data_IF_405212336426
#
_entry.id   IF_405212336426
#
_cell.length_a   1.000
_cell.length_b   1.000
_cell.length_c   1.000
_cell.angle_alpha   90.00
_cell.angle_beta   90.00
_cell.angle_gamma   90.00
#
_symmetry.space_group_name_H-M   'P 1'
#
loop_
_entity.id
_entity.type
_entity.pdbx_description
1 polymer ?
#
# COMPACT_ATOMS: atom_id res chain seq x y z
N UNK A 1 -10.28 8.43 -54.63
CA UNK A 1 -9.59 8.48 -54.21
C UNK A 1 -9.68 9.32 -52.40
N UNK A 2 -11.26 9.22 -51.95
CA UNK A 2 -11.86 9.81 -51.14
C UNK A 2 -12.10 8.19 -50.03
N UNK A 3 -11.94 7.08 -50.12
CA UNK A 3 -12.18 5.74 -49.23
C UNK A 3 -10.93 5.49 -48.79
N UNK A 4 -9.70 5.75 -49.32
CA UNK A 4 -8.75 5.70 -48.74
C UNK A 4 -8.40 6.47 -47.26
N UNK A 5 -8.65 7.87 -47.71
CA UNK A 5 -8.26 8.87 -46.89
C UNK A 5 -9.43 9.15 -45.20
N UNK A 6 -10.70 8.69 -45.87
CA UNK A 6 -11.75 7.97 -44.70
C UNK A 6 -11.21 6.80 -44.08
N UNK A 7 -10.42 5.91 -44.41
CA UNK A 7 -9.83 4.36 -43.84
C UNK A 7 -9.06 5.18 -43.17
N UNK A 8 -8.07 5.65 -43.29
CA UNK A 8 -6.74 6.48 -42.59
C UNK A 8 -7.28 7.22 -41.41
N UNK A 9 -8.32 8.38 -41.49
CA UNK A 9 -8.88 8.80 -40.18
C UNK A 9 -9.32 7.96 -39.40
N UNK A 10 -10.17 6.76 -39.90
CA UNK A 10 -11.05 5.93 -38.99
C UNK A 10 -9.74 5.34 -38.28
N UNK A 11 -8.50 4.60 -38.64
CA UNK A 11 -7.32 4.20 -37.99
C UNK A 11 -7.03 5.08 -37.08
N UNK A 12 -6.28 6.07 -37.35
CA UNK A 12 -5.90 7.05 -36.67
C UNK A 12 -7.11 7.41 -34.84
N UNK A 13 -8.00 7.49 -35.39
CA UNK A 13 -9.05 7.54 -34.51
C UNK A 13 -8.80 6.60 -33.08
N UNK A 14 -9.00 5.32 -33.80
CA UNK A 14 -9.51 3.92 -32.81
C UNK A 14 -8.00 3.64 -32.16
N UNK A 15 -6.84 4.43 -33.09
CA UNK A 15 -5.52 4.20 -32.10
C UNK A 15 -5.30 5.13 -31.05
N UNK A 16 -5.86 6.31 -31.45
CA UNK A 16 -5.90 7.66 -30.29
C UNK A 16 -6.82 7.12 -29.50
N UNK A 17 -7.84 6.61 -29.21
CA UNK A 17 -8.68 5.98 -28.25
C UNK A 17 -8.18 4.76 -27.69
N UNK A 18 -7.35 3.60 -27.88
CA UNK A 18 -6.78 2.75 -27.59
C UNK A 18 -5.66 3.75 -26.79
N UNK A 19 -4.99 4.08 -27.46
CA UNK A 19 -3.37 4.79 -26.38
C UNK A 19 -4.40 6.03 -25.44
N UNK A 20 -5.30 6.33 -25.54
CA UNK A 20 -5.57 6.92 -24.72
C UNK A 20 -6.39 6.35 -23.16
N UNK A 21 -7.23 4.94 -23.74
CA UNK A 21 -7.84 4.20 -22.45
C UNK A 21 -6.70 3.48 -22.06
N UNK A 22 -5.40 2.91 -22.70
CA UNK A 22 -4.40 2.33 -22.07
C UNK A 22 -3.44 3.39 -21.00
N UNK A 23 -3.44 4.95 -21.41
CA UNK A 23 -2.16 5.62 -20.79
C UNK A 23 -3.32 6.08 -19.78
N UNK A 24 -4.85 6.03 -19.45
CA UNK A 24 -5.69 6.42 -18.19
C UNK A 24 -5.67 5.60 -17.75
N UNK A 25 -5.60 3.96 -17.69
CA UNK A 25 -5.79 2.69 -17.34
C UNK A 25 -4.23 2.88 -16.37
N UNK A 26 -3.05 2.67 -17.11
CA UNK A 26 -1.79 2.69 -16.70
C UNK A 26 -1.58 3.85 -15.44
N UNK A 27 -2.27 5.25 -15.63
CA UNK A 27 -1.71 6.49 -15.01
C UNK A 27 -2.87 6.12 -13.37
N UNK A 28 -3.51 5.14 -13.75
CA UNK A 28 -4.99 4.76 -12.52
C UNK A 28 -3.93 3.99 -11.92
N UNK A 29 -3.12 2.96 -12.29
CA UNK A 29 -3.10 2.11 -11.65
C UNK A 29 -1.14 2.34 -11.03
N UNK A 30 -0.58 3.82 -11.53
CA UNK A 30 0.83 4.03 -11.18
C UNK A 30 0.74 4.42 -10.01
N UNK A 31 -0.43 5.07 -8.72
CA UNK A 31 -0.19 5.80 -7.29
C UNK A 31 -0.94 5.12 -6.89
N UNK A 32 -1.51 3.84 -7.26
CA UNK A 32 -1.88 2.83 -6.16
C UNK A 32 -1.06 1.87 -5.83
N UNK A 33 -0.17 1.49 -6.53
CA UNK A 33 1.43 0.53 -6.67
C UNK A 33 2.58 1.64 -5.46
N UNK A 34 2.42 2.69 -5.69
CA UNK A 34 2.81 3.39 -4.38
C UNK A 34 1.91 3.38 -3.28
N UNK A 35 2.07 1.93 -2.48
CA UNK A 35 1.89 2.06 -0.84
C UNK A 35 3.37 3.22 -0.55
N UNK A 36 2.83 4.06 0.60
CA UNK A 36 4.14 5.10 1.13
C UNK A 36 4.73 3.97 1.78
N UNK A 37 5.97 3.66 2.40
CA UNK A 37 6.93 2.71 2.57
C UNK A 37 6.44 2.63 4.32
N UNK A 38 5.94 3.89 4.84
CA UNK A 38 5.10 3.60 5.93
C UNK A 38 3.96 2.69 6.12
N UNK A 39 3.46 2.42 5.28
CA UNK A 39 1.90 1.66 4.79
C UNK A 39 2.29 0.39 4.65
N UNK A 40 3.26 0.56 4.12
CA UNK A 40 4.34 -0.71 3.89
C UNK A 40 4.87 -1.75 5.09
N UNK A 41 5.32 -0.88 5.87
CA UNK A 41 5.56 -1.30 7.14
C UNK A 41 4.59 -1.60 8.23
N UNK A 42 3.70 -0.63 7.97
CA UNK A 42 2.38 -1.01 9.02
C UNK A 42 1.60 -2.59 8.40
N UNK A 43 1.70 -2.70 6.88
CA UNK A 43 1.47 -4.34 6.83
C UNK A 43 1.90 -5.53 7.05
N UNK A 44 3.36 -5.18 7.46
CA UNK A 44 4.66 -5.86 7.81
C UNK A 44 4.07 -6.36 9.49
N UNK A 45 3.78 -5.06 9.56
CA UNK A 45 3.94 -5.44 11.35
C UNK A 45 2.25 -6.28 11.29
N UNK A 46 1.04 -6.29 10.62
CA UNK A 46 0.16 -6.63 11.10
C UNK A 46 0.57 -8.35 10.50
N UNK A 47 1.10 -8.50 9.58
CA UNK A 47 1.18 -9.66 8.76
C UNK A 47 2.08 -10.74 9.90
N UNK A 48 2.87 -9.97 10.47
CA UNK A 48 3.88 -10.44 11.54
C UNK A 48 3.98 -11.86 12.33
N UNK A 49 2.44 -11.96 12.41
CA UNK A 49 2.04 -13.32 13.58
C UNK A 49 1.14 -13.72 12.85
N UNK A 50 1.14 -14.30 11.35
CA UNK A 50 0.62 -15.17 10.76
C UNK A 50 1.34 -16.27 10.38
N UNK A 51 2.81 -16.57 10.90
CA UNK A 51 3.66 -17.92 10.89
C UNK A 51 4.01 -18.46 12.24
N UNK A 52 3.35 -17.49 13.48
CA UNK A 52 3.56 -17.96 14.53
C UNK A 52 2.62 -18.05 15.48
N UNK A 53 1.66 -19.20 15.30
CA UNK A 53 0.36 -18.95 16.31
C UNK A 53 0.58 -19.38 17.45
N UNK A 54 0.95 -18.76 19.00
CA UNK A 54 1.29 -19.09 20.32
C UNK A 54 2.07 -17.72 20.92
N UNK A 55 2.67 -16.52 19.93
CA UNK A 55 3.64 -15.92 20.43
C UNK A 55 2.80 -14.66 20.30
N UNK A 56 2.71 -13.67 21.39
CA UNK A 56 2.29 -12.24 21.30
C UNK A 56 3.40 -10.93 20.58
N UNK A 57 2.84 -11.30 19.66
CA UNK A 57 3.91 -9.90 18.61
C UNK A 57 4.22 -8.99 19.19
N UNK A 58 5.35 -8.44 19.03
CA UNK A 58 5.32 -6.37 19.52
C UNK A 58 6.36 -6.52 18.80
N UNK A 59 6.34 -5.01 18.90
CA UNK A 59 8.00 -3.97 18.07
C UNK A 59 8.51 -3.07 19.23
N UNK A 60 9.23 -2.87 19.08
CA UNK A 60 10.56 -2.23 19.47
C UNK A 60 10.37 -0.66 19.42
N UNK A 61 10.33 -0.20 18.13
CA UNK A 61 10.62 0.59 17.41
C UNK A 61 8.90 1.75 17.16
N UNK A 62 8.51 2.23 17.67
CA UNK A 62 7.02 2.68 17.01
C UNK A 62 7.03 4.34 17.23
N UNK A 63 6.15 4.54 16.18
CA UNK A 63 5.97 6.21 16.22
C UNK A 63 4.65 6.68 16.60
N UNK A 64 4.23 6.72 17.77
CA UNK A 64 3.03 7.67 18.23
C UNK A 64 2.63 8.95 18.31
N UNK A 65 1.67 9.01 16.69
CA UNK A 65 1.34 10.18 15.98
C UNK A 65 -0.79 9.97 16.57
N UNK A 66 -1.37 10.05 17.46
CA UNK A 66 -2.69 10.18 17.69
C UNK A 66 -3.45 11.20 16.39
N UNK A 67 -2.55 12.06 15.90
CA UNK A 67 -3.35 13.47 15.54
C UNK A 67 -3.47 13.22 14.10
N UNK A 68 -2.83 12.18 13.39
CA UNK A 68 -2.79 11.29 12.05
C UNK A 68 -3.97 10.68 12.18
N UNK A 69 -5.10 10.78 11.06
CA UNK A 69 -5.98 9.24 10.90
C UNK A 69 -5.67 7.91 10.34
N UNK A 70 -4.53 8.18 10.11
CA UNK A 70 -3.53 6.51 9.56
C UNK A 70 -3.34 5.80 10.76
N UNK A 71 -3.87 6.14 11.62
CA UNK A 71 -2.93 5.33 12.86
C UNK A 71 -2.91 3.98 12.87
N UNK A 72 -1.84 2.92 13.45
CA UNK A 72 -2.74 1.27 13.49
C UNK A 72 -2.68 1.04 14.82
N UNK A 73 -3.19 -0.16 15.78
CA UNK A 73 -2.75 -0.58 17.32
C UNK A 73 -1.86 -1.91 17.11
N UNK A 74 -0.55 -1.62 17.66
CA UNK A 74 0.29 -2.04 17.48
C UNK A 74 0.96 -2.82 19.34
N UNK A 75 0.92 -3.54 19.72
CA UNK A 75 2.05 -4.09 20.69
C UNK A 75 3.14 -3.30 21.10
N UNK A 76 3.47 -2.90 21.92
CA UNK A 76 5.10 -2.59 22.28
C UNK A 76 6.02 -3.45 23.32
N UNK A 77 7.33 -3.77 22.70
CA UNK A 77 8.14 -4.42 23.47
C UNK A 77 8.74 -4.60 24.55
N UNK A 78 8.65 -2.87 24.78
CA UNK A 78 8.89 -2.42 26.09
C UNK A 78 8.09 -2.53 27.24
N UNK A 79 7.05 -2.74 27.43
CA UNK A 79 5.77 -3.16 28.47
C UNK A 79 4.53 -4.40 27.81
N UNK A 80 4.79 -4.61 26.58
CA UNK A 80 3.42 -5.72 26.32
C UNK A 80 2.09 -5.11 26.20
N UNK A 81 1.97 -3.76 26.24
CA UNK A 81 0.73 -2.77 26.08
C UNK A 81 0.00 -2.61 24.58
N UNK A 82 -0.62 -1.97 23.98
CA UNK A 82 -1.46 -1.89 23.08
C UNK A 82 -1.06 -0.39 22.83
N UNK A 83 -0.63 0.17 21.61
CA UNK A 83 -0.21 1.47 21.62
C UNK A 83 -0.61 1.79 19.88
N UNK A 84 -1.32 3.39 20.08
CA UNK A 84 -1.34 3.87 18.82
C UNK A 84 0.10 4.15 17.92
N UNK A 85 0.43 3.72 16.98
CA UNK A 85 1.31 4.12 15.98
C UNK A 85 0.90 4.24 14.82
N UNK A 86 1.77 5.35 13.98
CA UNK A 86 1.67 5.84 12.62
C UNK A 86 2.43 4.52 11.94
N UNK A 87 4.01 4.30 12.33
CA UNK A 87 4.95 3.41 12.21
C UNK A 87 5.20 2.15 13.08
N UNK A 88 5.34 1.14 12.51
CA UNK A 88 6.23 0.27 13.56
C UNK A 88 7.58 -0.80 12.94
N UNK A 89 8.52 -0.86 13.74
CA UNK A 89 9.22 -1.87 13.09
C UNK A 89 10.40 -2.57 14.19
N UNK A 90 11.46 -3.31 14.01
CA UNK A 90 12.03 -4.18 14.93
C UNK A 90 10.90 -5.21 15.71
N UNK A 91 10.46 -6.73 14.79
CA UNK A 91 9.46 -7.15 15.54
C UNK A 91 10.09 -8.38 16.83
N UNK A 92 9.05 -8.27 17.49
CA UNK A 92 9.85 -9.18 19.17
C UNK A 92 8.75 -9.55 19.60
N UNK A 93 8.61 -10.39 20.65
CA UNK A 93 7.82 -10.84 21.05
C UNK A 93 7.42 -11.12 22.96
N UNK A 94 6.22 -10.59 22.90
CA UNK A 94 5.94 -10.44 24.08
C UNK A 94 6.02 -11.88 25.47
N UNK A 95 6.52 -12.58 26.03
CA UNK A 95 6.38 -13.30 27.19
C UNK A 95 6.26 -13.02 28.61
N UNK A 96 5.15 -13.62 28.86
CA UNK A 96 3.85 -13.34 29.74
C UNK A 96 4.15 -14.90 30.84
#
# INVERSE_FOLDING_TARGET
>A
MLDMKRKIIQTIIVVFFVAFAGYKAYSSLSPKAKLSDLVLENIEALAYNENNPGEWPCFYFYYDDLSNNNYVIITGCDDCWSHSATAASGPGTCRW
#
